data_IF_980929544067
#
_entry.id   IF_980929544067
#
_cell.length_a   1.000
_cell.length_b   1.000
_cell.length_c   1.000
_cell.angle_alpha   90.00
_cell.angle_beta   90.00
_cell.angle_gamma   90.00
#
_symmetry.space_group_name_H-M   'P 1'
#
loop_
_entity.id
_entity.type
_entity.pdbx_description
1 polymer ?
#
# COMPACT_ATOMS: atom_id res chain seq x y z
N UNK A 1 -1.91 -2.53 -12.83
CA UNK A 1 -3.17 -2.78 -11.91
C UNK A 1 -2.79 -3.04 -10.63
N UNK A 2 -3.17 -4.67 -10.43
CA UNK A 2 -3.12 -4.91 -9.01
C UNK A 2 -2.45 -4.76 -8.21
N UNK A 3 -1.12 -4.78 -8.60
CA UNK A 3 0.35 -3.94 -7.49
C UNK A 3 -0.53 -2.56 -6.74
N UNK A 4 -0.94 -1.48 -7.74
CA UNK A 4 -1.04 -0.42 -7.59
C UNK A 4 -2.34 -0.37 -6.87
N UNK A 5 -3.52 -0.89 -7.31
CA UNK A 5 -4.65 -1.18 -6.37
C UNK A 5 -4.42 -1.64 -4.97
N UNK A 6 -3.57 -2.25 -4.68
CA UNK A 6 -3.10 -3.22 -3.61
C UNK A 6 -2.61 -1.92 -2.94
N UNK A 7 -2.21 -1.50 -1.17
CA UNK A 7 -1.61 -0.84 -0.47
C UNK A 7 -0.22 -1.38 0.40
N UNK A 8 0.59 -0.29 0.40
CA UNK A 8 1.85 -0.91 0.81
C UNK A 8 2.06 -0.66 2.31
N UNK A 9 2.13 -1.50 3.34
CA UNK A 9 2.35 -1.66 5.02
C UNK A 9 3.78 -0.72 4.98
N UNK A 10 4.90 -0.63 4.47
CA UNK A 10 5.72 -0.08 4.39
C UNK A 10 5.79 1.63 3.83
N UNK A 11 5.10 2.49 2.97
CA UNK A 11 4.36 3.38 2.55
C UNK A 11 3.57 4.18 3.76
N UNK A 12 2.57 3.04 4.31
CA UNK A 12 1.76 3.42 5.52
C UNK A 12 2.60 3.98 6.62
N UNK A 13 3.64 2.98 6.83
CA UNK A 13 4.60 3.35 8.11
C UNK A 13 5.61 4.45 7.66
N UNK A 14 5.83 4.89 6.35
CA UNK A 14 7.31 6.08 6.43
C UNK A 14 5.90 7.06 6.34
N UNK A 15 4.43 7.38 6.14
CA UNK A 15 3.32 8.24 6.04
C UNK A 15 2.98 8.71 7.59
N UNK A 16 3.00 7.45 8.58
CA UNK A 16 2.51 8.26 10.33
C UNK A 16 3.78 8.37 10.67
N UNK A 17 5.65 7.98 10.13
CA UNK A 17 6.65 8.82 11.01
C UNK A 17 6.40 10.01 10.26
N UNK A 18 6.41 10.72 9.35
CA UNK A 18 6.39 11.56 8.72
C UNK A 18 5.50 12.70 9.55
N UNK A 19 3.71 12.16 9.21
CA UNK A 19 3.02 12.97 10.32
C UNK A 19 2.94 13.05 11.65
N UNK A 20 3.77 12.20 12.57
CA UNK A 20 4.18 12.39 13.16
C UNK A 20 5.44 13.16 13.95
N UNK A 21 6.47 13.40 12.83
CA UNK A 21 7.82 14.38 13.00
C UNK A 21 6.91 15.84 12.59
N UNK A 22 6.30 15.88 11.65
CA UNK A 22 5.42 17.49 11.96
C UNK A 22 4.44 17.72 12.37
N UNK A 23 4.01 16.91 13.20
CA UNK A 23 2.93 17.04 14.68
C UNK A 23 1.65 17.32 14.32
N UNK A 24 1.66 16.56 12.52
CA UNK A 24 0.42 16.41 12.11
C UNK A 24 -0.62 15.21 12.80
N UNK A 25 -1.13 15.47 13.70
CA UNK A 25 -2.00 14.62 14.10
C UNK A 25 -3.65 13.90 12.87
N UNK A 26 -3.80 12.56 13.39
CA UNK A 26 -4.14 12.02 12.58
C UNK A 26 -5.32 10.62 13.50
N UNK A 27 -6.64 10.49 13.25
CA UNK A 27 -7.10 8.80 13.69
C UNK A 27 -6.37 7.95 14.21
N UNK A 28 -6.08 7.78 15.26
CA UNK A 28 -5.25 6.24 15.93
C UNK A 28 -6.05 4.81 15.11
N UNK A 29 -6.94 4.96 14.59
CA UNK A 29 -7.86 4.22 13.75
C UNK A 29 -7.65 4.05 12.29
N UNK A 30 -7.19 5.39 11.63
CA UNK A 30 -6.52 5.30 10.32
C UNK A 30 -5.74 4.32 9.76
N UNK A 31 -4.39 4.08 10.57
CA UNK A 31 -3.79 2.70 9.83
C UNK A 31 -4.66 1.52 9.88
N UNK A 32 -5.65 1.63 10.70
CA UNK A 32 -6.38 -0.08 10.22
C UNK A 32 -7.05 0.32 9.04
N UNK A 33 -7.03 1.16 7.85
CA UNK A 33 -7.85 1.16 6.99
C UNK A 33 -7.26 0.43 6.00
N UNK A 34 -5.97 -0.15 6.17
CA UNK A 34 -4.76 -0.67 5.36
C UNK A 34 -5.69 -2.10 5.02
N UNK A 35 -5.78 -2.91 5.66
CA UNK A 35 -6.25 -4.61 5.21
C UNK A 35 -7.50 -4.48 4.43
N UNK A 36 -8.36 -3.28 4.73
CA UNK A 36 -9.83 -3.02 3.96
C UNK A 36 -9.60 -2.13 2.66
N UNK A 37 -8.33 -2.07 2.20
CA UNK A 37 -7.71 -1.44 0.96
C UNK A 37 -6.96 -2.92 0.24
N UNK A 38 -6.19 -3.30 0.60
CA UNK A 38 -5.49 -4.44 0.60
C UNK A 38 -6.31 -5.30 0.26
N UNK A 39 -6.94 -6.33 0.86
CA UNK A 39 -7.60 -7.48 0.41
C UNK A 39 -8.56 -7.24 -0.85
N UNK A 40 -9.50 -6.42 -0.65
CA UNK A 40 -10.63 -6.46 -1.75
C UNK A 40 -9.97 -5.60 -3.09
N UNK A 41 -8.63 -4.75 -3.09
CA UNK A 41 -8.26 -4.56 -4.25
C UNK A 41 -7.60 -5.75 -5.26
N UNK A 42 -6.54 -6.28 -4.10
CA UNK A 42 -6.23 -7.57 -4.60
C UNK A 42 -7.19 -8.83 -5.54
N UNK A 43 -8.22 -9.12 -4.76
CA UNK A 43 -8.94 -10.17 -4.94
C UNK A 43 -9.31 -9.12 -6.29
N UNK A 44 -10.39 -8.22 -6.51
CA UNK A 44 -10.88 -7.83 -7.25
C UNK A 44 -9.72 -7.83 -8.80
N UNK A 45 -8.45 -7.02 -8.33
CA UNK A 45 -7.55 -7.53 -9.70
C UNK A 45 -7.47 -8.74 -10.20
N UNK A 46 -7.50 -9.69 -9.48
CA UNK A 46 -7.56 -11.13 -9.60
C UNK A 46 -8.73 -11.49 -11.00
N UNK A 47 -9.81 -11.01 -9.94
CA UNK A 47 -10.98 -11.23 -10.31
C UNK A 47 -11.03 -10.83 -12.17
N UNK A 48 -11.04 -9.66 -12.30
CA UNK A 48 -10.52 -8.72 -13.36
C UNK A 48 -9.95 -9.56 -14.77
N UNK A 49 -8.48 -9.71 -14.07
CA UNK A 49 -7.50 -10.10 -15.04
C UNK A 49 -7.93 -11.97 -15.35
N UNK A 50 -8.99 -12.60 -14.51
CA UNK A 50 -9.73 -14.07 -14.44
C UNK A 50 -10.39 -13.88 -15.84
N UNK A 51 -11.37 -12.62 -16.04
CA UNK A 51 -12.08 -12.53 -16.81
C UNK A 51 -11.47 -11.89 -18.13
N UNK A 52 -10.92 -11.38 -18.22
CA UNK A 52 -10.15 -11.06 -19.30
C UNK A 52 -9.37 -12.14 -20.10
N UNK A 53 -8.72 -12.98 -19.56
CA UNK A 53 -8.08 -14.06 -19.78
C UNK A 53 -9.20 -14.50 -20.67
N UNK A 54 -10.24 -15.10 -19.86
CA UNK A 54 -11.57 -15.86 -20.32
C UNK A 54 -11.73 -14.79 -21.58
N UNK A 55 -12.18 -13.88 -21.61
CA UNK A 55 -12.47 -13.52 -22.86
C UNK A 55 -11.90 -13.77 -24.14
N UNK A 56 -10.31 -13.41 -23.70
CA UNK A 56 -9.27 -13.62 -24.46
C UNK A 56 -8.89 -14.55 -25.51
N UNK A 57 -9.22 -15.66 -24.61
CA UNK A 57 -8.24 -17.06 -24.94
C UNK A 57 -9.35 -18.41 -24.68
N UNK A 58 -10.32 -18.12 -24.03
CA UNK A 58 -11.19 -19.07 -23.70
C UNK A 58 -10.62 -20.01 -22.48
N UNK A 59 -9.61 -19.83 -21.54
CA UNK A 59 -8.45 -20.25 -20.93
C UNK A 59 -8.76 -19.83 -19.42
N UNK A 60 -9.53 -18.95 -19.41
CA UNK A 60 -9.87 -18.41 -17.96
C UNK A 60 -10.53 -19.60 -16.94
N UNK A 61 -9.48 -20.41 -15.86
CA UNK A 61 -10.24 -21.04 -14.67
C UNK A 61 -11.36 -20.06 -13.83
N UNK A 62 -12.37 -21.01 -13.23
CA UNK A 62 -13.06 -20.10 -11.98
C UNK A 62 -12.42 -19.68 -10.95
N UNK A 63 -12.48 -18.28 -10.98
CA UNK A 63 -12.00 -17.66 -9.61
C UNK A 63 -12.43 -18.59 -8.64
N UNK A 64 -11.47 -19.02 -7.74
CA UNK A 64 -11.94 -19.40 -6.27
C UNK A 64 -11.02 -18.37 -5.15
N UNK A 65 -12.09 -17.17 -4.63
CA UNK A 65 -11.63 -16.59 -3.82
C UNK A 65 -11.27 -16.75 -2.35
N UNK A 66 -11.65 -17.91 -2.30
CA UNK A 66 -11.48 -18.18 -0.88
C UNK A 66 -9.74 -18.13 -0.64
N UNK A 67 -9.26 -19.37 -1.53
CA UNK A 67 -7.60 -19.34 -1.24
C UNK A 67 -7.07 -17.93 -1.33
N UNK A 68 -7.38 -17.01 -2.25
CA UNK A 68 -6.82 -15.66 -2.41
C UNK A 68 -6.88 -14.93 -1.12
N UNK A 69 -8.22 -14.89 -0.59
CA UNK A 69 -8.55 -14.38 0.62
C UNK A 69 -7.53 -14.85 1.72
N UNK A 70 -7.72 -16.43 1.66
CA UNK A 70 -6.29 -16.87 2.66
C UNK A 70 -5.15 -16.53 2.34
N UNK A 71 -4.99 -16.43 1.39
CA UNK A 71 -3.00 -16.34 1.25
C UNK A 71 -2.90 -14.59 1.61
N UNK A 72 -3.81 -14.65 1.20
CA UNK A 72 -3.52 -12.77 1.90
C UNK A 72 -3.54 -12.50 2.93
N UNK A 73 -4.44 -12.92 3.95
CA UNK A 73 -4.50 -13.32 5.50
C UNK A 73 -3.55 -13.72 6.45
N UNK A 74 -2.97 -14.79 5.00
CA UNK A 74 -1.61 -15.50 5.86
C UNK A 74 -0.32 -14.91 5.75
N UNK A 75 -0.44 -13.57 4.33
CA UNK A 75 0.85 -13.02 4.14
C UNK A 75 1.65 -11.93 6.25
N UNK A 76 2.27 -12.31 5.89
CA UNK A 76 3.13 -11.94 7.40
C UNK A 76 2.83 -10.82 7.87
N UNK A 77 2.98 -9.52 6.98
CA UNK A 77 2.87 -7.89 7.34
C UNK A 77 1.15 -7.72 7.83
N UNK A 78 0.28 -8.93 7.33
CA UNK A 78 -1.29 -8.51 7.47
C UNK A 78 -1.37 -9.43 8.64
N UNK A 79 -0.79 -10.42 9.04
CA UNK A 79 -1.28 -11.39 10.48
C UNK A 79 -0.90 -10.79 11.35
N UNK A 80 0.35 -10.21 10.78
CA UNK A 80 0.82 -8.98 12.22
C UNK A 80 0.13 -7.83 12.49
N UNK A 81 -0.61 -7.19 11.48
CA UNK A 81 -0.98 -6.28 12.03
C UNK A 81 -2.68 -6.50 12.77
N UNK A 82 -3.47 -7.63 12.30
CA UNK A 82 -4.54 -8.14 12.27
C UNK A 82 -3.81 -8.67 14.53
N UNK A 83 -3.07 -9.17 14.44
CA UNK A 83 -2.63 -9.99 15.50
C UNK A 83 -2.55 -8.21 16.12
N UNK A 84 -1.80 -7.23 15.78
CA UNK A 84 -1.76 -5.82 17.15
C UNK A 84 -3.11 -5.22 16.68
N UNK A 85 -4.30 -5.70 16.23
CA UNK A 85 -5.17 -4.84 16.22
C UNK A 85 -6.11 -5.70 17.58
N UNK A 86 -6.12 -7.10 17.80
CA UNK A 86 -6.38 -7.94 18.01
C UNK A 86 -5.83 -7.61 19.95
N UNK A 87 -4.60 -7.76 19.56
CA UNK A 87 -3.85 -7.49 21.28
C UNK A 87 -4.65 -5.98 21.80
N UNK A 88 -4.57 -4.80 20.98
CA UNK A 88 -4.95 -3.60 21.22
C UNK A 88 -6.08 -3.61 21.48
N UNK A 89 -7.39 -4.09 21.03
CA UNK A 89 -8.73 -4.40 21.75
C UNK A 89 -8.54 -4.88 23.08
N UNK A 90 -7.77 -5.98 23.15
CA UNK A 90 -8.35 -7.06 24.60
C UNK A 90 -7.02 -6.79 25.13
N UNK A 91 -6.45 -6.16 25.08
CA UNK A 91 -5.42 -5.59 26.29
C UNK A 91 -5.22 -4.33 26.17
N UNK A 92 -4.82 -3.60 27.22
CA UNK A 92 -4.10 -2.14 27.55
C UNK A 92 -2.63 -2.14 27.27
N UNK A 93 -1.86 -2.04 26.19
CA UNK A 93 -0.63 -2.47 25.91
C UNK A 93 0.42 -0.60 25.97
N UNK A 94 -0.38 0.08 25.85
CA UNK A 94 0.18 1.38 25.98
C UNK A 94 1.59 2.06 26.54
N UNK A 95 1.74 1.28 27.71
CA UNK A 95 3.11 1.37 28.36
C UNK A 95 4.07 0.53 27.25
N UNK A 96 3.52 -0.39 27.00
CA UNK A 96 4.72 -1.83 26.44
C UNK A 96 5.02 -0.90 25.25
N UNK A 97 3.87 -0.20 24.00
CA UNK A 97 4.24 0.44 22.96
C UNK A 97 4.95 1.52 22.70
N UNK A 98 5.27 2.65 24.19
CA UNK A 98 5.80 3.51 24.10
C UNK A 98 7.26 3.72 24.40
N UNK A 99 7.19 2.60 25.51
CA UNK A 99 8.54 2.06 25.80
C UNK A 99 9.63 1.00 24.97
N UNK A 100 8.96 0.06 24.27
CA UNK A 100 9.30 -1.04 23.38
C UNK A 100 8.91 -0.81 22.34
N UNK A 101 8.14 -0.94 21.63
CA UNK A 101 7.34 -1.17 20.24
C UNK A 101 7.81 0.07 19.53
N UNK A 102 7.16 1.35 19.85
CA UNK A 102 8.10 2.54 19.02
C UNK A 102 9.60 2.65 18.78
N UNK A 103 10.46 2.58 19.88
CA UNK A 103 11.63 2.59 19.39
C UNK A 103 12.16 1.71 18.62
N UNK A 104 11.59 0.86 19.21
CA UNK A 104 12.11 -0.25 17.64
C UNK A 104 11.40 -0.51 16.40
N UNK A 105 10.29 -0.12 16.27
CA UNK A 105 9.80 0.06 15.35
C UNK A 105 10.29 1.11 14.43
N UNK A 106 10.78 2.86 14.52
CA UNK A 106 11.83 3.60 13.90
C UNK A 106 12.63 3.16 13.51
N UNK A 107 13.62 2.00 14.36
CA UNK A 107 15.01 1.53 14.00
C UNK A 107 14.38 0.61 12.42
N UNK A 108 13.63 -0.35 12.93
CA UNK A 108 13.00 -1.26 11.85
C UNK A 108 12.57 -0.77 10.76
N UNK A 109 11.94 0.31 10.44
CA UNK A 109 11.34 1.07 9.86
C UNK A 109 12.97 1.51 9.36
N UNK A 110 13.63 2.00 9.30
CA UNK A 110 15.10 2.78 8.77
C UNK A 110 15.88 1.39 7.73
N UNK A 111 15.39 0.24 8.76
CA UNK A 111 16.16 -1.30 7.93
C UNK A 111 15.07 -1.16 6.49
N UNK A 112 14.06 -1.22 7.03
CA UNK A 112 13.05 -1.60 5.88
C UNK A 112 13.42 -0.68 4.34
N UNK A 113 13.98 0.30 4.96
CA UNK A 113 13.67 1.58 3.72
C UNK A 113 15.05 1.54 3.01
N UNK A 114 15.87 1.01 3.82
CA UNK A 114 17.51 0.26 2.99
C UNK A 114 17.13 -0.43 2.21
N UNK A 115 16.61 -1.50 2.85
CA UNK A 115 16.26 -2.77 2.08
C UNK A 115 15.30 -2.85 0.72
N UNK A 116 14.50 -2.35 0.74
CA UNK A 116 13.53 -1.73 -0.29
C UNK A 116 13.82 -0.50 -0.96
N UNK A 117 15.32 0.10 -0.58
CA UNK A 117 16.22 1.40 -1.67
C UNK A 117 17.07 0.07 -2.12
N UNK A 118 18.03 -0.80 -2.23
CA UNK A 118 18.76 -1.65 -2.74
C UNK A 118 18.47 -2.72 -3.32
N UNK A 119 16.62 -3.37 -2.85
CA UNK A 119 16.08 -4.06 -3.86
C UNK A 119 15.06 -3.17 -5.29
N UNK A 120 14.98 -2.41 -4.84
CA UNK A 120 14.98 -0.80 -5.95
C UNK A 120 15.85 -0.58 -7.01
N UNK A 121 16.86 -0.66 -6.29
CA UNK A 121 18.19 -0.30 -7.54
C UNK A 121 18.21 -1.66 -8.08
N UNK A 122 18.14 -2.76 -7.69
CA UNK A 122 18.23 -4.17 -8.27
C UNK A 122 17.65 -4.43 -9.04
N UNK A 123 16.24 -4.04 -9.01
CA UNK A 123 15.05 -4.20 -9.77
C UNK A 123 15.32 -3.18 -10.97
N UNK A 124 15.66 -2.01 -11.62
CA UNK A 124 16.06 -1.01 -12.54
C UNK A 124 16.34 -1.71 -13.43
N UNK A 125 17.25 -2.53 -13.50
CA UNK A 125 17.91 -2.98 -14.75
C UNK A 125 16.86 -3.94 -14.98
N UNK A 126 16.37 -4.75 -14.67
CA UNK A 126 15.14 -5.41 -15.29
C UNK A 126 14.08 -4.90 -15.53
N UNK A 127 13.48 -3.80 -14.96
CA UNK A 127 12.54 -2.64 -15.83
C UNK A 127 12.71 -2.15 -16.66
N UNK A 128 13.94 -1.39 -16.91
CA UNK A 128 14.85 -1.14 -18.09
C UNK A 128 14.48 -1.92 -19.45
N UNK A 129 14.33 -3.43 -19.25
CA UNK A 129 14.24 -4.05 -20.69
C UNK A 129 12.48 -4.55 -20.58
N UNK A 130 11.84 -4.18 -20.10
CA UNK A 130 10.57 -4.52 -20.19
C UNK A 130 9.28 -3.81 -20.53
N UNK A 131 9.45 -2.62 -20.68
CA UNK A 131 8.55 -1.45 -21.63
C UNK A 131 8.12 -0.28 -20.90
N UNK A 132 8.97 0.82 -21.31
CA UNK A 132 8.32 2.12 -21.20
C UNK A 132 7.63 2.30 -20.61
N UNK A 133 6.23 2.01 -20.90
CA UNK A 133 5.00 2.34 -19.93
C UNK A 133 4.62 1.51 -18.76
N UNK A 134 5.31 0.68 -18.34
CA UNK A 134 5.24 0.17 -17.15
C UNK A 134 5.67 0.98 -16.16
N UNK A 135 6.93 1.36 -16.49
CA UNK A 135 7.81 2.69 -15.85
C UNK A 135 6.80 4.29 -15.91
N UNK A 136 6.20 4.75 -16.93
CA UNK A 136 5.24 5.55 -16.93
C UNK A 136 3.80 5.34 -15.71
N UNK A 137 3.44 4.16 -16.14
CA UNK A 137 2.16 3.71 -14.90
C UNK A 137 3.01 4.06 -13.65
N UNK A 138 3.86 3.15 -13.71
CA UNK A 138 4.47 3.16 -12.01
C UNK A 138 4.64 4.55 -11.62
N UNK A 139 5.10 5.29 -11.89
CA UNK A 139 5.41 7.13 -11.62
C UNK A 139 4.05 7.52 -11.86
N UNK A 140 3.07 7.52 -12.37
CA UNK A 140 1.73 8.10 -12.39
C UNK A 140 0.73 8.03 -11.16
N UNK A 141 0.36 6.13 -11.03
CA UNK A 141 -0.35 6.12 -10.62
C UNK A 141 -0.74 6.12 -9.20
N UNK A 142 0.52 6.14 -8.27
CA UNK A 142 0.49 6.36 -6.83
C UNK A 142 0.10 7.83 -6.66
N UNK A 143 0.69 8.82 -7.50
CA UNK A 143 0.08 10.31 -7.34
C UNK A 143 -1.26 10.41 -7.56
N UNK A 144 -1.89 9.11 -8.80
CA UNK A 144 -3.49 9.87 -9.21
C UNK A 144 -4.32 9.23 -8.03
N UNK A 145 -3.80 8.49 -8.01
CA UNK A 145 -4.62 7.74 -6.84
C UNK A 145 -4.88 7.99 -5.36
N UNK A 146 -3.73 8.58 -5.26
CA UNK A 146 -3.62 9.33 -3.32
C UNK A 146 -4.23 10.55 -3.77
N UNK A 147 -4.44 11.56 -4.88
CA UNK A 147 -4.89 12.44 -5.40
C UNK A 147 -7.05 12.53 -5.10
N UNK A 148 -6.89 11.18 -5.80
CA UNK A 148 -8.26 10.44 -5.89
C UNK A 148 -9.22 10.24 -4.17
N UNK A 149 -7.81 9.44 -3.49
CA UNK A 149 -8.45 9.37 -2.10
C UNK A 149 -8.18 10.63 -1.28
N UNK A 150 -7.18 11.58 -1.68
CA UNK A 150 -7.56 12.84 -1.05
C UNK A 150 -9.02 13.28 -1.13
N UNK A 151 -9.25 13.71 -2.72
CA UNK A 151 -10.44 14.32 -2.76
C UNK A 151 -11.36 13.19 -2.25
N UNK A 152 -11.57 12.07 -1.64
CA UNK A 152 -12.34 11.46 -1.05
C UNK A 152 -12.32 11.58 0.60
N UNK A 153 -11.07 12.03 1.27
CA UNK A 153 -11.17 12.00 2.53
C UNK A 153 -11.46 13.25 2.33
N UNK A 154 -11.03 14.57 1.72
CA UNK A 154 -11.87 15.95 2.16
C UNK A 154 -13.15 15.92 2.33
N UNK A 155 -13.86 14.87 1.12
CA UNK A 155 -15.51 14.55 1.34
C UNK A 155 -15.73 14.23 2.75
N UNK A 156 -14.73 13.19 3.15
CA UNK A 156 -15.41 12.60 4.73
C UNK A 156 -15.29 14.16 5.80
N UNK A 157 -13.82 14.50 5.60
CA UNK A 157 -13.70 16.00 6.29
C UNK A 157 -14.74 16.42 6.42
N UNK A 158 -15.90 16.87 5.19
CA UNK A 158 -16.70 17.86 5.38
C UNK A 158 -18.16 17.14 6.11
N UNK A 159 -18.41 15.89 5.84
CA UNK A 159 -19.41 14.86 5.94
C UNK A 159 -19.35 14.33 7.42
N UNK A 160 -18.48 13.84 8.27
CA UNK A 160 -17.93 12.77 9.33
C UNK A 160 -16.62 13.64 10.44
N UNK A 161 -16.56 15.13 9.91
CA UNK A 161 -15.19 15.20 10.80
C UNK A 161 -13.52 14.54 10.93
N UNK A 162 -13.94 13.86 9.56
CA UNK A 162 -12.45 13.24 9.49
C UNK A 162 -11.22 13.82 9.54
N UNK A 163 -10.03 14.21 10.09
CA UNK A 163 -8.96 14.98 10.44
C UNK A 163 -8.07 15.69 9.39
N UNK A 164 -7.66 16.34 8.97
CA UNK A 164 -6.75 16.64 7.76
C UNK A 164 -5.82 15.60 7.70
N UNK A 165 -4.76 15.10 8.90
CA UNK A 165 -4.01 14.59 8.74
C UNK A 165 -4.31 12.49 8.60
N UNK A 166 -5.94 12.46 8.83
CA UNK A 166 -6.62 11.18 8.31
C UNK A 166 -6.51 11.37 6.76
N UNK A 167 -7.28 12.51 6.27
CA UNK A 167 -7.05 12.78 4.99
C UNK A 167 -5.88 12.27 3.78
N UNK A 168 -4.64 13.02 4.55
CA UNK A 168 -3.57 13.02 4.53
C UNK A 168 -2.66 11.57 4.19
N UNK A 169 -3.27 10.61 5.22
CA UNK A 169 -2.69 9.40 5.63
C UNK A 169 -3.73 8.30 4.14
N UNK A 170 -5.22 8.39 4.77
CA UNK A 170 -6.00 7.76 3.73
C UNK A 170 -4.90 8.25 1.96
N UNK A 171 -4.71 9.14 1.59
CA UNK A 171 -4.22 9.74 0.13
C UNK A 171 -2.69 8.92 0.08
N UNK A 172 -1.79 8.90 1.33
CA UNK A 172 -0.73 8.08 1.34
C UNK A 172 -0.85 6.70 1.08
N UNK A 173 -2.00 6.06 1.56
CA UNK A 173 -2.31 4.43 1.46
C UNK A 173 -2.71 4.30 0.59
N UNK A 174 -3.67 4.82 -0.27
CA UNK A 174 -4.25 5.05 -1.78
C UNK A 174 -3.11 4.95 -2.60
N UNK A 175 -2.52 6.10 -2.25
CA UNK A 175 -1.26 6.24 -3.41
C UNK A 175 -0.01 5.25 -3.56
N UNK A 176 -0.46 4.19 -2.52
CA UNK A 176 1.28 3.36 -2.04
C UNK A 176 1.05 2.33 -3.31
N UNK A 177 1.68 1.55 -3.83
CA UNK A 177 1.81 0.54 -4.25
C UNK A 177 2.24 -1.01 -3.31
N UNK A 178 1.53 -2.07 -3.75
CA UNK A 178 1.59 -3.23 -2.21
C UNK A 178 3.35 -3.90 -2.89
N UNK A 179 4.13 -4.00 -2.13
CA UNK A 179 5.56 -4.67 -2.28
C UNK A 179 5.79 -6.26 -1.41
N UNK A 180 4.67 -6.18 -0.40
CA UNK A 180 5.08 -7.49 0.33
C UNK A 180 3.58 -8.18 0.17
N UNK A 181 2.53 -8.02 0.49
CA UNK A 181 1.21 -8.45 0.13
C UNK A 181 0.95 -9.16 -1.37
N UNK A 182 1.22 -8.33 -2.37
CA UNK A 182 0.86 -7.90 -3.46
C UNK A 182 1.44 -9.09 -4.29
N UNK A 183 2.85 -9.22 -4.54
CA UNK A 183 3.68 -10.68 -5.25
C UNK A 183 3.35 -11.47 -5.10
N UNK A 184 3.43 -12.40 -3.82
CA UNK A 184 2.79 -13.66 -3.33
C UNK A 184 1.09 -13.89 -4.39
N UNK A 185 0.60 -13.10 -3.52
CA UNK A 185 -0.77 -13.27 -3.82
C UNK A 185 -1.04 -13.10 -5.69
N UNK A 186 -0.73 -11.84 -6.15
CA UNK A 186 -0.83 -11.98 -8.20
C UNK A 186 0.01 -12.81 -8.70
N UNK A 187 1.05 -13.73 -8.25
CA UNK A 187 1.75 -15.23 -8.66
C UNK A 187 0.59 -15.89 -8.35
N UNK A 188 0.06 -16.43 -7.35
CA UNK A 188 -0.72 -17.33 -7.59
C UNK A 188 -2.18 -16.93 -8.14
N UNK A 189 -2.45 -15.77 -8.69
CA UNK A 189 -4.09 -15.34 -8.31
C UNK A 189 -4.06 -15.70 -10.54
N UNK A 190 -2.65 -15.22 -10.83
CA UNK A 190 -2.63 -14.56 -12.31
C UNK A 190 -0.88 -14.97 -12.99
N UNK A 191 -0.98 -16.60 -13.07
CA UNK A 191 0.57 -17.11 -13.05
C UNK A 191 1.18 -16.92 -14.22
N UNK A 192 0.42 -16.12 -15.25
CA UNK A 192 0.94 -16.34 -16.32
C UNK A 192 1.57 -14.56 -16.69
N UNK A 193 1.32 -13.53 -15.45
CA UNK A 193 1.68 -12.35 -15.38
C UNK A 193 3.14 -12.62 -15.50
N UNK A 194 3.72 -11.84 -15.82
CA UNK A 194 5.30 -11.24 -15.70
C UNK A 194 5.84 -10.90 -14.18
N UNK A 195 6.06 -11.27 -13.39
CA UNK A 195 6.43 -11.28 -12.36
C UNK A 195 7.64 -10.26 -12.51
N UNK A 196 8.97 -9.67 -12.90
CA UNK A 196 9.96 -9.01 -13.08
C UNK A 196 8.96 -7.58 -13.64
N UNK A 197 7.73 -7.54 -14.30
CA UNK A 197 7.05 -6.16 -14.54
C UNK A 197 6.63 -6.05 -13.84
N UNK A 198 6.02 -6.31 -12.92
CA UNK A 198 4.98 -5.91 -12.38
C UNK A 198 5.75 -5.48 -10.76
N UNK A 199 6.56 -6.27 -10.16
CA UNK A 199 6.95 -6.23 -8.97
C UNK A 199 8.14 -5.41 -9.16
N UNK A 200 9.17 -5.02 -10.50
CA UNK A 200 9.94 -4.23 -10.67
C UNK A 200 9.44 -2.65 -11.34
N UNK A 201 8.29 -2.11 -11.33
CA UNK A 201 7.68 -0.96 -11.50
C UNK A 201 7.10 -0.96 -10.57
N UNK A 202 6.38 -2.01 -9.57
CA UNK A 202 6.10 -1.27 -8.03
C UNK A 202 7.05 -0.90 -7.39
N UNK A 203 8.42 -1.86 -6.86
CA UNK A 203 9.62 -1.56 -5.88
C UNK A 203 10.34 -0.58 -6.42
N UNK A 204 10.50 -0.39 -7.72
CA UNK A 204 11.57 0.52 -8.42
C UNK A 204 11.24 1.76 -8.50
N UNK A 205 9.76 2.16 -8.64
CA UNK A 205 9.44 3.52 -9.30
C UNK A 205 8.42 3.61 -8.37
N UNK A 206 6.94 2.66 -7.97
CA UNK A 206 6.23 3.25 -7.48
C UNK A 206 6.12 3.73 -6.17
N UNK A 207 6.80 2.65 -5.21
CA UNK A 207 7.04 2.77 -4.18
C UNK A 207 7.71 4.17 -3.83
N UNK A 208 8.77 4.27 -4.48
CA UNK A 208 9.79 5.77 -4.19
C UNK A 208 9.04 6.76 -4.49
N UNK A 209 8.46 6.51 -5.46
CA UNK A 209 7.35 7.79 -5.97
C UNK A 209 6.27 8.18 -5.05
N UNK A 210 5.72 6.95 -4.52
CA UNK A 210 5.05 7.22 -3.63
C UNK A 210 5.63 7.66 -1.82
N UNK A 211 6.78 7.36 -1.22
CA UNK A 211 7.20 8.06 -0.50
C UNK A 211 7.95 9.49 -0.69
N UNK A 212 8.43 9.32 -1.73
CA UNK A 212 9.93 10.69 -1.89
C UNK A 212 8.56 11.38 -2.37
N UNK A 213 7.69 11.33 -3.42
CA UNK A 213 6.83 12.49 -4.37
C UNK A 213 5.40 12.83 -3.00
N UNK A 214 4.80 11.62 -3.40
CA UNK A 214 3.24 11.47 -2.52
C UNK A 214 3.53 12.11 -1.24
N UNK A 215 3.73 12.03 -0.03
CA UNK A 215 3.78 11.59 1.15
C UNK A 215 3.75 13.55 1.22
N UNK A 216 5.12 13.96 0.44
CA UNK A 216 5.15 15.65 0.79
C UNK A 216 4.07 16.42 -0.12
N UNK A 217 3.73 15.73 -1.18
CA UNK A 217 2.89 16.28 -1.93
C UNK A 217 1.49 16.69 -1.30
N UNK A 218 1.08 15.35 -0.37
CA UNK A 218 -0.24 15.36 0.20
C UNK A 218 -0.63 16.02 1.23
N UNK A 219 0.74 16.43 2.02
CA UNK A 219 1.30 17.15 3.22
C UNK A 219 0.90 18.79 2.67
N UNK A 220 1.60 19.20 1.41
CA UNK A 220 1.29 20.31 1.02
C UNK A 220 0.15 20.75 0.44
N UNK A 221 -0.44 19.52 0.08
CA UNK A 221 -2.09 20.49 -0.26
C UNK A 221 -3.01 20.10 0.62
N UNK A 222 -2.44 19.71 1.58
CA UNK A 222 -3.47 19.67 2.67
C UNK A 222 -3.47 20.81 3.58
N UNK A 223 -1.97 21.67 3.61
CA UNK A 223 -1.92 23.23 4.05
C UNK A 223 -2.55 23.87 3.27
N UNK A 224 -2.85 23.76 1.93
CA UNK A 224 -3.43 24.94 1.33
C UNK A 224 -5.14 24.26 1.48
N UNK A 225 -5.42 23.75 1.72
CA UNK A 225 -7.40 22.91 1.78
C UNK A 225 -7.75 23.05 2.85
N UNK A 226 -6.86 22.79 3.97
CA UNK A 226 -7.60 23.33 5.54
C UNK A 226 -6.72 24.24 6.04
#
# INVERSE_FOLDING_TARGET
>A
AGMFDAVSGSTLAAGTVVLESDGIAYEPWAPALYPFMDIPALVLAIVLASLYLKRKDGSGEKVRIWPIVKESLQGSALSALLLGIALGLFTNPGKVVDTFYEPLFRGLLSVLMLVMGIEAYARLNELRRVAHWFAVYAALMPIVHGLIAFGLGYLADVTVGFSPGGVILLAVIAGSSSDISGPPTLRAGIPTANPSAYIGASTSIGTPVAIAIGIPLYIGLAAVVF
#
